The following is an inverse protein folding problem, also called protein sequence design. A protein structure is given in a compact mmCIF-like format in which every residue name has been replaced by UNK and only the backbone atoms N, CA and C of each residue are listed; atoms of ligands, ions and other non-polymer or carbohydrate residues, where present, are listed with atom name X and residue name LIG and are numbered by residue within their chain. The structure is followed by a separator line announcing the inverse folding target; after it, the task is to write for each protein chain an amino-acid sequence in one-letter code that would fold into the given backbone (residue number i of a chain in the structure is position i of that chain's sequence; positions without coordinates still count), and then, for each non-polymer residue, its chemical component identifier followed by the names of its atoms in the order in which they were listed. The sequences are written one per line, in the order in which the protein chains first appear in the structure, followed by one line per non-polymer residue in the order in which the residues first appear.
data_IF_307386047195
#
_entry.id   IF_307386047195
#
_cell.length_a   1.000
_cell.length_b   1.000
_cell.length_c   1.000
_cell.angle_alpha   90.00
_cell.angle_beta   90.00
_cell.angle_gamma   90.00
#
_symmetry.space_group_name_H-M   'P 1'
#
loop_
_entity.id
_entity.type
_entity.pdbx_description
1 polymer ?
#
# COMPACT_ATOMS: atom_id res chain seq x y z
N UNK A 1 -16.78 17.13 16.38
CA UNK A 1 -17.40 16.21 16.89
C UNK A 1 -16.48 15.22 16.66
N UNK A 2 -15.75 13.93 17.09
CA UNK A 2 -15.32 12.82 16.81
C UNK A 2 -16.38 11.80 17.08
N UNK A 3 -16.32 11.44 15.66
CA UNK A 3 -17.19 10.64 15.03
C UNK A 3 -16.22 9.04 15.58
N UNK A 4 -16.68 8.35 16.51
CA UNK A 4 -15.91 7.02 16.75
C UNK A 4 -17.05 6.37 16.05
N UNK A 5 -16.69 5.81 14.48
CA UNK A 5 -17.21 4.97 14.07
C UNK A 5 -16.86 3.57 15.05
N UNK A 6 -18.03 2.85 15.37
CA UNK A 6 -18.07 1.31 15.98
C UNK A 6 -18.01 0.90 14.62
N UNK A 7 -17.04 -0.01 13.99
CA UNK A 7 -16.89 -0.79 12.89
C UNK A 7 -17.98 -2.13 13.48
N UNK A 8 -18.99 -2.08 13.03
CA UNK A 8 -20.30 -2.86 13.33
C UNK A 8 -19.09 -5.01 12.74
N UNK A 9 -19.88 -5.82 13.72
CA UNK A 9 -19.71 -7.33 14.04
C UNK A 9 -19.63 -7.63 12.27
N UNK A 10 -20.19 -7.28 11.20
CA UNK A 10 -20.19 -7.77 10.27
C UNK A 10 -19.72 -8.14 9.36
N UNK A 11 -18.32 -7.82 9.75
CA UNK A 11 -17.29 -8.23 8.60
C UNK A 11 -16.28 -9.44 9.02
N UNK A 12 -16.21 -9.68 10.32
CA UNK A 12 -15.75 -10.92 10.73
C UNK A 12 -15.52 -12.15 10.11
N UNK A 13 -14.53 -12.25 9.49
CA UNK A 13 -14.35 -13.39 8.91
C UNK A 13 -14.67 -13.60 7.02
N UNK A 14 -15.05 -12.21 6.60
CA UNK A 14 -15.14 -12.03 5.12
C UNK A 14 -13.83 -12.37 3.95
N UNK A 15 -12.53 -12.72 4.72
CA UNK A 15 -11.19 -13.44 4.03
C UNK A 15 -10.87 -14.48 4.65
N UNK A 16 -11.91 -14.95 5.37
CA UNK A 16 -11.22 -16.57 5.93
C UNK A 16 -10.93 -17.74 4.61
N UNK A 17 -9.86 -18.15 5.06
CA UNK A 17 -9.49 -18.64 4.31
C UNK A 17 -8.35 -17.76 2.93
N UNK A 18 -8.24 -16.43 3.59
CA UNK A 18 -7.15 -16.33 2.01
C UNK A 18 -5.92 -15.76 2.62
N UNK A 19 -5.30 -15.97 2.18
CA UNK A 19 -3.79 -15.72 2.34
C UNK A 19 -3.61 -14.06 1.87
N UNK A 20 -3.20 -13.27 2.19
CA UNK A 20 -2.91 -12.47 2.12
C UNK A 20 -1.33 -12.08 2.39
N UNK A 21 -0.30 -11.15 1.23
CA UNK A 21 0.38 -10.52 1.50
C UNK A 21 0.84 -8.96 1.28
N UNK A 22 1.52 -8.27 2.35
CA UNK A 22 1.59 -6.95 2.15
C UNK A 22 3.13 -6.73 2.66
N UNK A 23 2.90 -5.50 1.45
CA UNK A 23 4.35 -5.31 1.33
C UNK A 23 4.58 -3.75 2.29
N UNK A 24 5.92 -3.65 3.16
CA UNK A 24 5.98 -2.77 4.25
C UNK A 24 4.93 -2.22 5.09
N UNK A 25 4.80 -3.31 6.24
CA UNK A 25 3.71 -3.59 6.80
C UNK A 25 4.18 -2.73 8.37
N UNK A 26 5.51 -2.20 7.87
CA UNK A 26 6.02 -2.18 9.44
C UNK A 26 5.40 -1.15 10.05
N UNK A 27 4.24 -0.09 9.66
CA UNK A 27 4.30 1.36 10.14
C UNK A 27 3.04 2.02 8.67
N UNK A 28 2.50 2.98 9.56
CA UNK A 28 1.88 4.08 8.90
C UNK A 28 0.41 3.16 7.77
N UNK A 29 0.44 3.22 6.92
CA UNK A 29 -0.92 2.61 5.89
C UNK A 29 -0.18 0.77 5.93
N UNK A 30 0.62 0.63 5.61
CA UNK A 30 0.66 -0.89 5.80
C UNK A 30 0.50 -1.40 6.92
N UNK A 31 1.02 -0.70 7.99
CA UNK A 31 0.27 -1.82 9.23
C UNK A 31 -1.07 -1.76 9.29
N UNK A 32 -1.70 -0.40 9.06
CA UNK A 32 -2.84 -0.44 9.13
C UNK A 32 -3.92 -1.63 8.72
N UNK A 33 -3.22 -1.97 7.14
CA UNK A 33 -3.89 -2.69 5.98
C UNK A 33 -3.56 -4.42 6.55
N UNK A 34 -2.30 -4.52 6.85
CA UNK A 34 -2.10 -5.95 7.63
C UNK A 34 -3.11 -6.31 9.23
N UNK A 35 -2.92 -5.37 9.48
CA UNK A 35 -4.33 -5.47 10.87
C UNK A 35 -5.99 -5.11 10.05
N UNK A 36 -6.38 -4.37 9.02
CA UNK A 36 -7.47 -4.96 8.66
C UNK A 36 -7.62 -6.43 7.89
N UNK A 37 -6.38 -6.42 6.76
CA UNK A 37 -7.39 -7.79 6.70
C UNK A 37 -7.37 -9.02 7.68
N UNK A 38 -5.94 -9.26 8.26
CA UNK A 38 -6.22 -10.11 9.55
C UNK A 38 -7.33 -9.99 10.55
N UNK A 39 -8.12 -8.62 10.54
CA UNK A 39 -9.65 -8.22 11.21
C UNK A 39 -10.55 -8.95 11.03
N UNK A 40 -10.36 -9.19 9.32
CA UNK A 40 -11.57 -9.85 8.12
C UNK A 40 -11.35 -11.39 8.06
N UNK A 41 -9.99 -11.95 9.08
CA UNK A 41 -10.44 -13.64 9.03
C UNK A 41 -8.94 -13.95 7.93
N UNK A 42 -8.25 -12.76 7.19
CA UNK A 42 -7.36 -13.52 6.18
C UNK A 42 -6.13 -14.24 7.34
N UNK A 43 -5.21 -14.78 6.75
CA UNK A 43 -3.58 -15.04 7.43
C UNK A 43 -3.11 -14.40 6.19
N UNK A 44 -2.08 -13.84 6.74
CA UNK A 44 -1.14 -12.63 6.48
C UNK A 44 0.28 -12.89 6.20
N UNK A 45 1.19 -12.61 5.31
CA UNK A 45 2.39 -12.89 5.32
C UNK A 45 2.93 -11.20 4.88
N UNK A 46 3.78 -10.71 6.08
CA UNK A 46 4.18 -9.32 5.98
C UNK A 46 5.46 -9.87 5.34
N UNK A 47 6.35 -8.55 4.50
CA UNK A 47 7.23 -8.42 4.07
C UNK A 47 7.56 -6.66 4.26
N UNK A 48 9.10 -7.02 4.61
CA UNK A 48 10.11 -5.90 4.68
C UNK A 48 11.38 -6.39 4.56
N UNK A 49 11.98 -5.38 5.07
CA UNK A 49 13.91 -5.97 5.40
C UNK A 49 13.63 -6.53 6.17
N UNK A 50 12.93 -5.75 7.57
CA UNK A 50 13.28 -5.90 9.19
C UNK A 50 12.69 -7.33 9.64
N UNK A 51 13.33 -8.25 9.62
CA UNK A 51 12.48 -9.63 10.18
C UNK A 51 12.31 -9.35 11.39
N UNK A 52 12.99 -8.71 12.36
CA UNK A 52 12.27 -8.84 13.78
C UNK A 52 11.12 -7.89 14.02
N UNK A 53 11.20 -6.68 13.50
CA UNK A 53 9.86 -5.88 13.12
C UNK A 53 8.59 -7.07 12.94
N UNK A 54 8.86 -7.42 11.56
CA UNK A 54 8.20 -8.58 10.97
C UNK A 54 7.80 -9.41 11.85
N UNK A 55 8.58 -10.11 13.04
CA UNK A 55 8.18 -10.80 13.77
C UNK A 55 7.51 -10.62 14.86
N UNK A 56 7.92 -9.39 15.57
CA UNK A 56 7.15 -8.36 16.59
C UNK A 56 5.57 -8.44 16.54
N UNK A 57 5.28 -7.41 15.04
CA UNK A 57 4.64 -7.29 14.24
C UNK A 57 3.45 -8.66 14.12
N UNK A 58 3.84 -9.73 13.65
CA UNK A 58 3.09 -10.96 13.57
C UNK A 58 2.47 -11.21 14.61
N UNK A 59 3.25 -11.32 15.86
CA UNK A 59 3.01 -11.78 17.08
C UNK A 59 1.62 -11.30 18.10
N UNK A 60 2.07 -9.81 17.46
CA UNK A 60 0.77 -8.99 17.57
C UNK A 60 -1.02 -8.96 17.12
N UNK A 61 -0.49 -9.05 15.80
CA UNK A 61 -1.34 -9.52 15.05
C UNK A 61 -2.36 -11.03 15.31
N UNK A 62 -1.68 -12.28 15.47
CA UNK A 62 -2.10 -13.69 16.15
C UNK A 62 -2.75 -13.48 16.81
N UNK A 63 -2.08 -12.55 17.94
CA UNK A 63 -2.74 -12.51 19.43
C UNK A 63 -3.99 -11.31 19.25
N UNK A 64 -4.05 -10.75 18.66
CA UNK A 64 -5.18 -9.77 18.85
C UNK A 64 -6.47 -10.36 18.08
N UNK A 65 -6.00 -11.13 16.55
CA UNK A 65 -7.24 -11.22 15.54
C UNK A 65 -7.36 -12.88 15.41
N UNK A 66 -6.67 -13.55 16.34
CA UNK A 66 -6.42 -15.13 16.49
C UNK A 66 -6.52 -15.55 14.46
N UNK A 67 -5.76 -15.05 13.72
CA UNK A 67 -5.53 -15.72 12.61
C UNK A 67 -3.50 -15.48 12.24
N UNK A 68 -3.42 -16.74 11.55
CA UNK A 68 -2.12 -17.08 11.29
C UNK A 68 -1.04 -15.83 10.44
N UNK A 69 -0.38 -15.35 10.86
CA UNK A 69 0.79 -14.46 10.71
C UNK A 69 1.90 -15.04 10.86
N UNK A 70 2.53 -14.70 9.83
CA UNK A 70 4.22 -14.63 9.15
C UNK A 70 4.96 -13.37 9.05
N UNK A 71 6.04 -13.35 9.27
CA UNK A 71 7.22 -12.47 8.55
C UNK A 71 7.98 -12.72 7.38
N UNK A 72 8.13 -12.37 6.85
CA UNK A 72 9.36 -12.39 5.71
C UNK A 72 9.98 -11.55 4.87
N UNK A 73 11.31 -11.56 5.45
CA UNK A 73 12.26 -10.45 4.94
C UNK A 73 12.83 -10.74 3.77
N UNK A 74 12.75 -9.36 3.30
CA UNK A 74 12.74 -9.12 1.75
C UNK A 74 13.58 -7.59 1.43
N UNK A 75 14.60 -7.28 0.65
CA UNK A 75 14.37 -6.16 -0.15
C UNK A 75 13.89 -6.35 -1.56
N UNK A 76 12.23 -5.44 -1.43
CA UNK A 76 11.76 -5.26 -2.91
C UNK A 76 13.08 -4.75 -4.37
N UNK A 77 13.87 -3.74 -3.51
CA UNK A 77 14.57 -3.54 -5.01
C UNK A 77 15.38 -4.82 -5.59
N UNK A 78 15.36 -5.75 -5.11
CA UNK A 78 16.25 -7.07 -5.12
C UNK A 78 15.46 -8.19 -6.00
N UNK A 79 15.34 -8.60 -7.29
CA UNK A 79 14.40 -9.41 -7.86
C UNK A 79 15.09 -10.42 -7.61
N UNK A 80 15.87 -11.30 -7.22
CA UNK A 80 16.40 -12.43 -6.65
C UNK A 80 15.48 -12.42 -5.48
N UNK A 81 15.73 -11.79 -4.46
CA UNK A 81 15.00 -11.76 -3.48
C UNK A 81 13.00 -12.00 -3.25
N UNK A 82 12.92 -11.63 -4.34
CA UNK A 82 11.26 -11.62 -4.43
C UNK A 82 10.89 -12.97 -4.80
N UNK A 83 11.54 -13.54 -5.70
CA UNK A 83 11.05 -14.88 -6.04
C UNK A 83 11.15 -16.44 -4.81
N UNK A 84 12.14 -16.10 -4.10
CA UNK A 84 12.46 -16.88 -2.85
C UNK A 84 11.35 -16.28 -1.35
N UNK A 85 11.29 -15.29 -1.59
CA UNK A 85 10.57 -14.57 -0.48
C UNK A 85 8.67 -14.86 -1.00
N UNK A 86 8.35 -15.08 -1.72
CA UNK A 86 6.70 -14.99 -2.40
C UNK A 86 7.15 -16.86 -1.95
N UNK A 87 7.98 -17.86 -2.16
CA UNK A 87 8.04 -19.54 -2.07
C UNK A 87 7.89 -19.64 -0.29
N UNK A 88 8.70 -18.95 0.38
CA UNK A 88 8.36 -18.86 1.68
C UNK A 88 6.93 -18.40 2.31
N UNK A 89 6.64 -17.53 1.58
CA UNK A 89 4.94 -17.44 1.95
C UNK A 89 4.01 -18.11 1.64
N UNK A 90 4.27 -18.79 0.14
CA UNK A 90 3.38 -19.91 -0.25
C UNK A 90 3.87 -21.12 0.54
N UNK A 91 4.34 -21.47 0.94
CA UNK A 91 4.78 -23.03 1.80
C UNK A 91 4.12 -22.98 3.01
N UNK A 92 3.74 -21.68 3.89
CA UNK A 92 3.35 -21.27 4.91
C UNK A 92 1.67 -21.56 4.96
N UNK A 93 1.26 -20.58 4.47
CA UNK A 93 -0.24 -20.13 4.04
C UNK A 93 -0.76 -21.00 2.76
N UNK A 94 -0.13 -21.34 1.73
CA UNK A 94 -0.48 -22.16 0.43
C UNK A 94 -0.66 -20.72 -0.35
N UNK A 95 -1.62 -21.20 -1.70
CA UNK A 95 -1.14 -19.69 -2.43
C UNK A 95 -1.52 -18.66 -1.91
N UNK A 96 -1.06 -17.25 -2.57
CA UNK A 96 -1.43 -16.03 -2.01
C UNK A 96 -2.74 -16.03 -2.85
N UNK A 97 -3.67 -15.40 -2.14
CA UNK A 97 -5.22 -14.56 -2.72
C UNK A 97 -4.93 -13.39 -3.19
N UNK A 98 -4.13 -12.63 -2.09
CA UNK A 98 -4.30 -11.11 -2.19
C UNK A 98 -3.29 -10.49 -1.77
N UNK A 99 -2.64 -9.96 -2.69
CA UNK A 99 -1.27 -8.83 -2.84
C UNK A 99 -1.16 -7.17 -2.59
N UNK A 100 -1.19 -6.84 -1.73
CA UNK A 100 -1.24 -5.25 -1.49
C UNK A 100 0.49 -4.67 -1.57
N UNK A 101 0.96 -4.12 -2.65
CA UNK A 101 1.58 -3.10 -3.02
C UNK A 101 1.67 -1.73 -2.37
N UNK A 102 2.28 -2.14 -0.91
CA UNK A 102 2.25 -0.77 -0.08
C UNK A 102 3.61 -0.37 -0.15
N UNK A 103 4.23 -1.06 0.21
CA UNK A 103 6.17 -0.64 -0.09
C UNK A 103 5.79 0.80 -1.03
N UNK A 104 6.90 1.63 -0.76
CA UNK A 104 7.31 2.56 -1.41
C UNK A 104 8.24 3.90 -0.31
N UNK A 105 8.88 4.55 -1.35
CA UNK A 105 9.68 6.28 -0.80
C UNK A 105 9.18 7.19 -1.74
N UNK A 106 9.11 8.62 -0.62
CA UNK A 106 8.89 9.75 -1.32
C UNK A 106 10.35 10.29 -1.28
N UNK A 107 10.95 10.96 -2.47
CA UNK A 107 12.16 12.06 -2.61
C UNK A 107 11.74 13.42 -3.24
N UNK A 108 11.89 14.07 -2.40
CA UNK A 108 12.10 16.13 -2.55
C UNK A 108 13.00 16.91 -3.02
N UNK A 109 13.04 16.61 -4.18
CA UNK A 109 14.12 17.58 -5.11
C UNK A 109 13.56 18.64 -6.06
N UNK A 110 14.15 19.79 -5.86
CA UNK A 110 14.19 20.68 -7.49
C UNK A 110 14.68 19.69 -8.58
N UNK A 111 14.18 19.75 -9.68
CA UNK A 111 14.52 18.89 -10.81
C UNK A 111 15.71 18.60 -11.08
N UNK A 112 16.47 19.85 -11.09
CA UNK A 112 17.97 19.88 -11.40
C UNK A 112 18.59 19.37 -10.29
N UNK A 113 18.44 19.26 -9.20
CA UNK A 113 19.04 18.63 -7.71
C UNK A 113 18.59 17.07 -7.72
N UNK A 114 17.74 16.85 -8.42
CA UNK A 114 16.93 15.42 -8.54
C UNK A 114 18.36 14.32 -9.17
N UNK A 115 19.20 13.49 -8.12
CA UNK A 115 20.08 12.61 -8.51
C UNK A 115 19.60 11.51 -9.44
N UNK A 116 20.48 11.04 -10.58
CA UNK A 116 20.08 9.67 -11.13
C UNK A 116 19.89 8.93 -9.85
N UNK A 117 20.25 8.56 -8.77
CA UNK A 117 20.37 7.36 -8.30
C UNK A 117 19.11 7.58 -7.03
N UNK A 118 18.91 8.82 -6.83
CA UNK A 118 17.48 8.92 -6.19
C UNK A 118 16.21 8.59 -7.31
N UNK A 119 16.30 8.99 -8.19
CA UNK A 119 15.38 8.72 -9.60
C UNK A 119 15.30 7.51 -9.53
N UNK A 120 16.44 6.34 -9.69
CA UNK A 120 16.08 5.25 -9.63
C UNK A 120 15.88 4.70 -8.77
N UNK A 121 16.02 4.52 -7.44
CA UNK A 121 15.56 4.06 -5.96
C UNK A 121 14.15 4.23 -6.07
N UNK A 122 13.61 5.12 -6.15
CA UNK A 122 12.00 5.47 -6.30
C UNK A 122 11.60 4.92 -7.10
N UNK A 123 11.95 4.76 -8.40
CA UNK A 123 11.50 3.90 -9.41
C UNK A 123 11.57 2.19 -9.30
N UNK A 124 12.87 2.19 -8.78
CA UNK A 124 12.69 0.91 -8.22
C UNK A 124 11.66 0.28 -7.35
N UNK A 125 11.72 0.75 -6.53
CA UNK A 125 11.17 0.26 -5.06
C UNK A 125 9.53 0.53 -5.40
N UNK A 126 8.86 1.74 -6.26
CA UNK A 126 7.64 1.90 -6.46
C UNK A 126 7.09 1.81 -7.39
N UNK A 127 7.68 1.27 -8.50
CA UNK A 127 6.90 0.57 -9.82
C UNK A 127 7.81 -0.57 -9.98
N UNK A 128 8.93 -1.47 -10.11
CA UNK A 128 9.73 -1.91 -10.33
C UNK A 128 9.31 -3.04 -9.51
N UNK A 129 9.42 -2.87 -7.86
CA UNK A 129 9.46 -4.12 -6.80
C UNK A 129 7.51 -4.40 -7.11
N UNK A 130 6.95 -3.71 -6.89
CA UNK A 130 5.37 -3.73 -7.61
C UNK A 130 5.05 -5.08 -9.22
N UNK A 131 5.96 -4.57 -9.98
CA UNK A 131 5.75 -5.53 -11.46
C UNK A 131 6.06 -6.72 -11.09
N UNK A 132 7.80 -6.94 -9.86
CA UNK A 132 8.21 -8.30 -9.84
C UNK A 132 7.40 -8.94 -8.72
N UNK A 133 6.54 -8.66 -7.84
CA UNK A 133 5.76 -9.08 -7.05
C UNK A 133 4.56 -9.30 -7.51
N UNK A 134 4.04 -8.78 -8.42
CA UNK A 134 2.89 -9.48 -9.62
C UNK A 134 3.54 -10.51 -10.23
N UNK A 135 4.25 -10.24 -11.02
CA UNK A 135 4.34 -11.31 -11.81
C UNK A 135 5.16 -12.63 -10.87
N UNK A 136 5.53 -12.21 -9.92
CA UNK A 136 5.75 -13.58 -9.46
C UNK A 136 4.63 -14.76 -8.98
N UNK A 137 3.24 -13.92 -8.61
CA UNK A 137 2.39 -14.43 -7.90
C UNK A 137 0.77 -14.98 -9.23
N UNK A 138 1.05 -14.44 -9.98
CA UNK A 138 -0.32 -13.61 -11.19
C UNK A 138 -0.57 -14.92 -11.69
N UNK A 139 0.41 -15.88 -12.18
CA UNK A 139 -0.16 -17.50 -12.93
C UNK A 139 -0.77 -18.12 -11.96
N UNK A 140 -0.65 -18.45 -10.37
CA UNK A 140 -1.11 -18.52 -9.62
C UNK A 140 -2.80 -18.36 -9.09
N UNK A 141 -2.86 -17.33 -8.90
CA UNK A 141 -3.97 -16.65 -8.99
C UNK A 141 -5.07 -16.88 -9.96
N UNK A 142 -4.50 -16.56 -11.22
CA UNK A 142 -5.14 -16.69 -12.30
C UNK A 142 -5.77 -18.03 -12.43
N UNK A 143 -4.56 -19.42 -12.16
CA UNK A 143 -5.10 -20.79 -12.36
C UNK A 143 -6.11 -21.03 -10.89
N UNK A 144 -6.36 -20.06 -9.70
CA UNK A 144 -7.04 -20.71 -8.67
C UNK A 144 -8.10 -19.77 -8.98
N UNK A 145 -8.48 -19.02 -10.02
CA UNK A 145 -9.30 -18.22 -10.53
C UNK A 145 -9.62 -17.65 -9.36
N UNK A 146 -9.09 -17.04 -8.74
CA UNK A 146 -9.02 -15.75 -7.46
C UNK A 146 -8.32 -14.70 -7.23
N UNK A 147 -8.29 -13.52 -7.51
CA UNK A 147 -7.01 -12.86 -7.13
C UNK A 147 -7.24 -10.91 -6.85
N UNK A 148 -6.84 -11.03 -5.94
CA UNK A 148 -6.90 -9.32 -5.14
C UNK A 148 -5.77 -8.69 -5.23
N UNK A 149 -4.96 -7.90 -6.63
CA UNK A 149 -3.98 -7.49 -6.34
C UNK A 149 -4.28 -5.57 -6.11
N UNK A 150 -4.13 -4.92 -5.15
CA UNK A 150 -3.73 -3.58 -4.75
C UNK A 150 -2.45 -2.88 -5.15
N UNK A 151 -2.47 -2.22 -5.41
CA UNK A 151 -1.56 -1.40 -5.41
C UNK A 151 -1.77 0.06 -4.74
N UNK A 152 -0.90 0.15 -3.82
CA UNK A 152 -1.12 1.92 -3.07
C UNK A 152 -0.52 3.05 -3.62
N UNK A 153 -1.13 3.87 -4.63
CA UNK A 153 -0.59 4.34 -5.29
C UNK A 153 -0.37 5.79 -4.66
N UNK A 154 -0.71 7.36 -4.79
CA UNK A 154 -1.16 7.93 -4.44
C UNK A 154 -1.99 9.27 -5.73
N UNK A 155 -2.13 10.34 -4.56
CA UNK A 155 -2.84 11.41 -5.09
C UNK A 155 -1.79 12.34 -6.66
N UNK A 156 -1.21 11.66 -6.16
CA UNK A 156 0.59 12.02 -6.77
C UNK A 156 0.80 11.13 -8.03
N UNK A 157 -0.01 9.94 -7.89
CA UNK A 157 -0.09 9.32 -9.43
C UNK A 157 -1.38 9.94 -10.21
N UNK A 158 -1.80 10.64 -9.73
CA UNK A 158 -3.02 11.13 -10.73
C UNK A 158 -2.98 12.98 -11.18
N UNK A 159 -2.29 13.61 -10.01
CA UNK A 159 -1.56 15.01 -10.34
C UNK A 159 -0.07 15.06 -10.22
N UNK A 160 -0.11 16.35 -10.47
CA UNK A 160 1.52 16.42 -10.41
C UNK A 160 1.81 17.68 -8.77
N UNK A 161 2.69 17.58 -8.28
CA UNK A 161 3.01 17.91 -6.94
C UNK A 161 4.68 18.47 -7.21
N UNK A 162 4.93 19.97 -6.77
CA UNK A 162 6.36 20.63 -7.14
C UNK A 162 7.48 19.92 -6.36
N UNK A 163 8.33 19.83 -6.91
CA UNK A 163 9.09 19.02 -6.31
C UNK A 163 9.71 17.79 -5.67
N UNK A 164 8.40 16.61 -6.62
CA UNK A 164 8.30 15.38 -6.35
C UNK A 164 8.25 14.52 -7.72
N UNK A 165 9.01 14.85 -8.27
CA UNK A 165 8.77 14.46 -9.87
C UNK A 165 9.10 13.18 -10.01
N UNK A 166 10.08 12.80 -9.30
CA UNK A 166 10.33 10.89 -9.13
C UNK A 166 9.05 10.50 -8.71
N UNK A 167 8.78 11.20 -7.64
CA UNK A 167 7.85 10.22 -6.79
C UNK A 167 6.47 10.17 -7.71
N UNK A 168 6.16 11.25 -8.76
CA UNK A 168 5.12 11.36 -9.45
C UNK A 168 4.86 10.84 -10.75
N UNK A 169 5.95 10.63 -11.11
CA UNK A 169 6.31 9.83 -12.65
C UNK A 169 6.06 8.09 -12.13
N UNK A 170 6.79 7.63 -11.05
CA UNK A 170 6.67 6.60 -10.41
C UNK A 170 5.11 5.85 -10.31
N UNK A 171 4.47 6.98 -9.19
CA UNK A 171 3.08 6.68 -8.90
C UNK A 171 1.81 6.77 -10.16
N UNK A 172 2.45 7.64 -11.06
CA UNK A 172 1.62 7.52 -12.39
C UNK A 172 1.89 6.07 -13.29
N UNK A 173 3.04 5.96 -13.01
CA UNK A 173 3.24 4.11 -13.69
C UNK A 173 2.63 3.11 -13.19
N UNK A 174 2.27 3.37 -11.98
CA UNK A 174 1.85 2.26 -11.12
C UNK A 174 0.59 2.28 -11.13
N UNK A 175 -0.07 3.50 -11.31
CA UNK A 175 -1.56 3.31 -11.97
C UNK A 175 -1.64 2.88 -13.37
N UNK A 176 -0.58 3.21 -13.93
CA UNK A 176 -0.56 2.64 -15.53
C UNK A 176 -0.75 0.80 -15.46
N UNK A 177 0.59 0.56 -15.14
CA UNK A 177 0.75 -0.54 -14.83
C UNK A 177 -0.48 -1.20 -14.04
N UNK A 178 -1.24 -1.10 -13.21
CA UNK A 178 -2.71 -1.22 -12.65
C UNK A 178 -3.63 -1.56 -14.08
N UNK A 179 -4.01 -0.43 -14.85
CA UNK A 179 -5.15 -0.18 -15.54
C UNK A 179 -4.85 -1.55 -17.11
N UNK A 180 -3.49 -1.94 -17.12
CA UNK A 180 -3.02 -2.15 -18.18
C UNK A 180 -3.40 -3.95 -17.59
N UNK A 181 -3.11 -4.20 -16.34
CA UNK A 181 -3.39 -5.48 -15.78
C UNK A 181 -4.58 -5.77 -15.51
N UNK A 182 -5.59 -4.74 -15.32
CA UNK A 182 -6.53 -5.13 -15.21
C UNK A 182 -7.82 -5.44 -16.92
N UNK A 183 -6.82 -4.97 -17.27
CA UNK A 183 -7.34 -5.15 -18.98
C UNK A 183 -7.06 -6.56 -19.50
N UNK A 184 -5.66 -7.15 -18.94
CA UNK A 184 -4.93 -8.42 -19.36
C UNK A 184 -5.63 -9.47 -18.42
N UNK A 185 -6.28 -9.23 -17.64
CA UNK A 185 -6.84 -10.03 -16.26
C UNK A 185 -8.45 -10.36 -16.19
N UNK A 186 -9.01 -9.12 -17.13
CA UNK A 186 -10.37 -8.87 -17.34
C UNK A 186 -11.26 -10.15 -17.35
N UNK A 187 -10.83 -11.46 -18.05
CA UNK A 187 -11.67 -12.76 -18.33
C UNK A 187 -10.90 -13.83 -17.13
N UNK A 188 -10.50 -13.38 -16.13
CA UNK A 188 -10.28 -14.21 -14.78
C UNK A 188 -10.55 -13.78 -13.41
N UNK A 189 -10.54 -14.63 -12.56
CA UNK A 189 -11.35 -14.32 -11.25
C UNK A 189 -10.45 -13.17 -10.47
N UNK A 190 -9.20 -12.67 -11.03
CA UNK A 190 -8.52 -11.61 -10.37
C UNK A 190 -8.64 -10.09 -10.72
N UNK A 191 -9.02 -9.40 -9.56
CA UNK A 191 -9.09 -7.89 -9.84
C UNK A 191 -8.03 -7.24 -9.56
N UNK A 192 -7.36 -6.43 -10.23
CA UNK A 192 -6.14 -5.30 -9.68
C UNK A 192 -6.64 -3.92 -9.69
N UNK A 193 -6.37 -3.39 -8.86
CA UNK A 193 -6.76 -1.94 -8.70
C UNK A 193 -5.98 -0.92 -8.02
N UNK A 194 -6.08 -0.05 -7.71
CA UNK A 194 -4.78 1.37 -6.99
C UNK A 194 -5.94 1.80 -5.90
N UNK A 195 -5.03 2.37 -4.68
CA UNK A 195 -5.53 3.02 -3.97
C UNK A 195 -4.92 4.25 -3.96
N UNK A 196 -5.60 5.31 -3.82
CA UNK A 196 -4.69 7.01 -3.93
C UNK A 196 -4.49 8.02 -2.24
N UNK A 197 -3.92 7.47 -1.68
CA UNK A 197 -4.01 8.39 -0.76
C UNK A 197 -3.81 9.85 -0.71
N UNK A 198 -4.11 10.79 -0.30
CA UNK A 198 -3.50 11.91 0.00
C UNK A 198 -2.32 12.14 1.45
N UNK A 199 -2.52 13.31 1.28
CA UNK A 199 -1.29 13.65 2.72
C UNK A 199 -1.99 12.61 4.03
N UNK A 200 -1.35 11.49 4.14
CA UNK A 200 -1.95 10.25 5.78
C UNK A 200 -0.79 10.46 6.57
N UNK A 201 -1.74 10.48 7.67
CA UNK A 201 -0.71 10.45 9.22
C UNK A 201 -0.04 9.71 9.44
N UNK A 202 1.71 9.44 8.51
CA UNK A 202 2.76 8.71 9.06
C UNK A 202 3.81 9.12 9.35
N UNK A 203 5.21 8.37 9.28
CA UNK A 203 6.16 8.84 8.98
C UNK A 203 6.18 10.13 7.96
N UNK A 204 6.29 9.36 6.90
CA UNK A 204 6.22 10.28 5.34
C UNK A 204 6.44 11.38 5.10
N UNK A 205 4.85 11.83 6.08
CA UNK A 205 4.30 13.63 6.47
C UNK A 205 5.14 14.07 6.99
N UNK A 206 5.60 13.51 9.00
CA UNK A 206 6.25 13.61 9.52
C UNK A 206 7.74 14.22 9.26
N UNK A 207 8.27 13.49 8.47
CA UNK A 207 9.87 13.47 7.46
C UNK A 207 9.26 15.27 6.49
N UNK A 208 8.35 15.01 6.13
CA UNK A 208 7.97 16.07 5.27
C UNK A 208 8.09 17.15 5.53
N UNK A 209 7.12 17.21 7.14
CA UNK A 209 7.19 18.43 7.67
C UNK A 209 8.36 18.81 8.04
N UNK A 210 9.46 18.03 8.94
CA UNK A 210 10.34 18.33 9.19
C UNK A 210 11.72 18.74 8.19
N UNK A 211 11.53 18.50 6.85
CA UNK A 211 11.80 18.75 5.66
C UNK A 211 11.87 20.36 5.57
N UNK A 212 10.44 21.16 5.60
CA UNK A 212 9.71 21.72 5.27
C UNK A 212 10.55 22.86 6.68
N UNK A 213 10.32 22.71 7.68
CA UNK A 213 10.69 23.52 8.64
C UNK A 213 12.18 23.95 8.93
N UNK A 214 12.74 22.92 8.13
CA UNK A 214 14.48 23.03 8.31
C UNK A 214 15.40 23.90 7.09
N UNK A 215 13.96 24.09 6.15
CA UNK A 215 14.31 24.69 4.92
C UNK A 215 13.77 26.04 4.91
N UNK A 216 12.29 26.35 5.66
CA UNK A 216 11.80 27.36 5.45
C UNK A 216 11.79 28.53 6.80
N UNK A 217 12.50 27.82 7.46
CA UNK A 217 11.95 28.34 8.87
C UNK A 217 10.69 28.79 9.68
N UNK A 218 9.53 27.69 9.65
CA UNK A 218 8.35 27.77 9.45
C UNK A 218 7.86 26.77 11.01
N UNK A 219 7.27 27.01 11.35
CA UNK A 219 6.76 26.45 12.87
C UNK A 219 6.40 24.84 12.24
N UNK A 220 6.49 24.21 12.70
CA UNK A 220 5.80 22.15 12.49
C UNK A 220 4.21 22.59 12.64
N UNK A 221 3.26 23.67 12.88
CA UNK A 221 2.25 23.61 12.59
C UNK A 221 2.05 24.45 11.62
N UNK A 222 2.56 25.19 10.99
CA UNK A 222 2.45 25.99 9.90
C UNK A 222 2.78 24.76 8.79
N UNK A 223 3.92 23.77 8.84
CA UNK A 223 4.26 22.97 7.76
C UNK A 223 3.11 22.11 7.34
N UNK A 224 2.53 22.09 8.30
CA UNK A 224 1.00 20.79 8.82
C UNK A 224 0.38 21.49 7.61
N UNK A 225 -0.26 22.65 8.45
CA UNK A 225 -1.13 23.25 7.94
C UNK A 225 -1.06 23.41 5.98
N UNK A 226 -0.32 23.68 6.07
CA UNK A 226 0.28 23.49 4.41
C UNK A 226 0.19 21.82 3.58
N UNK A 227 0.49 21.32 3.91
CA UNK A 227 0.23 19.69 3.62
C UNK A 227 -1.77 19.95 3.75
N UNK A 228 -2.04 20.26 4.41
CA UNK A 228 -3.52 19.96 5.16
C UNK A 228 -4.37 20.58 4.34
N UNK A 229 -4.21 21.95 4.06
CA UNK A 229 -4.81 22.56 3.07
C UNK A 229 -5.44 22.31 1.37
N UNK A 230 -4.60 21.16 1.38
CA UNK A 230 -4.70 20.33 -0.20
C UNK A 230 -5.96 19.53 0.07
N UNK A 231 -6.25 19.48 1.42
CA UNK A 231 -7.63 18.10 1.60
C UNK A 231 -8.37 19.18 2.27
N UNK A 232 -9.79 19.09 1.36
CA UNK A 232 -11.20 19.93 2.23
C UNK A 232 -11.56 19.87 3.07
N UNK A 233 -11.19 18.38 3.49
CA UNK A 233 -11.53 17.97 5.62
C UNK A 233 -10.75 18.89 5.92
N UNK A 234 -9.52 19.57 5.70
CA UNK A 234 -8.43 20.21 6.68
C UNK A 234 -7.70 19.29 7.35
N UNK A 235 -7.60 18.26 7.30
CA UNK A 235 -6.81 17.12 8.08
C UNK A 235 -6.11 16.39 7.64
N UNK A 236 -5.11 15.45 8.01
CA UNK A 236 -4.64 14.26 7.31
C UNK A 236 -5.33 13.24 7.31
N UNK A 237 -5.11 12.31 6.15
CA UNK A 237 -6.12 11.50 6.22
C UNK A 237 -5.42 10.02 7.56
N UNK A 238 -6.55 9.14 7.82
CA UNK A 238 -6.06 8.10 8.76
C UNK A 238 -5.19 7.08 7.97
N UNK A 239 -4.62 6.24 8.39
CA UNK A 239 -3.71 5.22 7.87
C UNK A 239 -5.29 3.76 7.89
N UNK A 240 -5.84 3.97 8.83
CA UNK A 240 -7.07 3.02 8.91
C UNK A 240 -8.13 3.60 7.46
N UNK A 241 -8.14 4.72 7.46
CA UNK A 241 -9.43 4.95 6.40
C UNK A 241 -8.36 4.48 4.95
N UNK A 242 -7.60 4.14 4.76
CA UNK A 242 -6.83 4.00 3.47
C UNK A 242 -7.13 2.29 3.78
N UNK A 243 -6.58 1.85 4.67
CA UNK A 243 -6.44 0.45 5.42
C UNK A 243 -7.98 -0.13 5.07
N UNK A 244 -9.19 0.55 5.49
CA UNK A 244 -10.05 -0.26 4.78
C UNK A 244 -11.01 -0.11 3.48
N UNK A 245 -10.50 1.13 2.45
CA UNK A 245 -10.85 1.04 1.54
C UNK A 245 -9.71 -0.64 0.74
N UNK A 246 -8.53 -0.39 1.00
CA UNK A 246 -7.51 -1.44 0.50
C UNK A 246 -8.89 -2.64 1.22
N UNK A 247 -8.88 -2.60 2.06
CA UNK A 247 -9.74 -4.31 2.74
C UNK A 247 -10.79 -4.31 1.93
N UNK A 248 -11.81 -3.31 1.47
CA UNK A 248 -13.30 -3.20 0.74
C UNK A 248 -13.14 -4.21 -0.44
N UNK A 249 -11.79 -3.45 -1.36
CA UNK A 249 -11.69 -4.05 -2.34
C UNK A 249 -10.95 -5.32 -2.85
N UNK A 250 -10.44 -5.86 -1.80
CA UNK A 250 -10.09 -7.51 -1.22
C UNK A 250 -11.24 -8.52 -0.97
N UNK A 251 -12.17 -7.59 -0.37
CA UNK A 251 -13.62 -8.57 -0.23
C UNK A 251 -14.07 -9.41 -1.24
N UNK A 252 -14.91 -10.75 -1.75
CA UNK A 252 -15.25 -11.25 -2.85
C UNK A 252 -16.58 -10.42 -3.28
N UNK A 253 -17.45 -9.70 -2.46
CA UNK A 253 -18.14 -8.81 -3.48
C UNK A 253 -17.29 -7.71 -4.26
N UNK A 254 -16.62 -7.33 -4.26
CA UNK A 254 -15.75 -6.57 -5.29
C UNK A 254 -15.11 -6.93 -6.31
N UNK A 255 -16.01 -7.85 -7.22
CA UNK A 255 -15.20 -8.53 -8.17
C UNK A 255 -15.53 -8.25 -9.70
N UNK A 256 -16.31 -6.94 -9.50
CA UNK A 256 -16.57 -6.19 -10.74
C UNK A 256 -15.89 -4.55 -10.32
N UNK A 257 -15.11 -5.05 -9.76
CA UNK A 257 -14.07 -3.23 -9.46
C UNK A 257 -13.17 -3.62 -9.97
N UNK A 258 -12.73 -3.33 -11.05
CA UNK A 258 -10.83 -3.68 -11.28
C UNK A 258 -10.75 -2.54 -12.28
N UNK A 259 -9.52 -2.45 -12.17
CA UNK A 259 -8.54 -0.96 -13.04
C UNK A 259 -8.84 0.37 -12.22
N UNK A 260 -9.63 0.12 -11.65
CA UNK A 260 -10.01 1.94 -10.68
C UNK A 260 -8.66 2.18 -10.06
N UNK A 261 -8.60 3.78 -10.23
CA UNK A 261 -8.14 4.19 -8.98
C UNK A 261 -8.41 5.18 -7.81
N UNK A 262 -8.78 4.28 -6.53
CA UNK A 262 -9.48 4.72 -5.31
C UNK A 262 -8.99 5.70 -4.74
N UNK A 263 -9.45 7.34 -4.82
CA UNK A 263 -8.95 8.07 -4.82
C UNK A 263 -9.43 8.19 -2.34
N UNK A 264 -8.65 8.41 -1.96
CA UNK A 264 -8.58 8.26 -0.27
C UNK A 264 -8.01 9.52 0.12
N UNK A 265 -8.66 11.03 -0.05
CA UNK A 265 -8.00 12.22 0.30
C UNK A 265 -8.72 13.28 0.19
N UNK A 266 -10.13 13.21 0.95
CA UNK A 266 -10.84 14.11 1.66
C UNK A 266 -11.73 14.89 0.86
N UNK A 267 -11.40 14.93 -0.25
CA UNK A 267 -11.55 16.04 -1.67
C UNK A 267 -10.91 16.62 -2.34
N UNK A 268 -9.83 16.24 -1.82
CA UNK A 268 -8.14 16.93 -2.95
C UNK A 268 -8.33 16.64 -4.25
N UNK A 269 -8.97 15.59 -4.93
CA UNK A 269 -9.17 15.15 -6.15
C UNK A 269 -10.61 14.89 -6.19
N UNK A 270 -10.91 14.92 -7.34
CA UNK A 270 -12.65 15.53 -7.76
C UNK A 270 -12.64 14.87 -9.38
#
# INVERSE_FOLDING_TARGET
MNVTVELSSRDDGLLRGKHAIVTGPSRGIGAAIAAALARRGADVTLMSRNQAKLNEQAASLTKTYGTKVQGVAVDLAQADQIAAAFERAGDAFGTPHILVNNAGIAVAAPIHRTELADWQRVMDLNVTGPFLCIRTIVKQMTKADYGRIINVASTAGLTGYAYCAAYCAAKHGLIGLTRALARELAHTGVTVNAVCPGYTDTDIVAEAVGNIVAKTGRTPEQALSELTAHNPQGRLVRPDEVAETVAWLCAPSSVSITGQSIVVAGGELM
#
